data_IF_195131662253
#
_entry.id   IF_195131662253
#
_cell.length_a   1.000
_cell.length_b   1.000
_cell.length_c   1.000
_cell.angle_alpha   90.00
_cell.angle_beta   90.00
_cell.angle_gamma   90.00
#
_symmetry.space_group_name_H-M   'P 1'
#
loop_
_entity.id
_entity.type
_entity.pdbx_description
1 polymer ?
#
# COMPACT_ATOMS: atom_id res chain seq x y z
N UNK A 1 -3.82 -105.67 31.61
CA UNK A 1 -3.32 -106.74 31.79
C UNK A 1 -3.06 -106.17 33.68
N UNK A 2 -3.67 -106.20 34.84
CA UNK A 2 -3.42 -107.76 35.92
C UNK A 2 -1.86 -107.03 36.13
N UNK A 3 -1.72 -106.18 37.41
CA UNK A 3 -1.68 -107.13 38.40
C UNK A 3 -0.82 -106.57 40.01
N UNK A 4 -0.21 -106.03 40.65
CA UNK A 4 -0.88 -106.54 41.79
C UNK A 4 -0.80 -105.73 43.19
N UNK A 5 -1.72 -105.82 43.80
CA UNK A 5 -2.08 -104.98 45.29
C UNK A 5 -0.57 -106.03 45.78
N UNK A 6 0.00 -105.12 47.02
CA UNK A 6 0.02 -105.79 48.26
C UNK A 6 1.57 -105.28 48.90
N UNK A 7 1.85 -104.06 49.93
CA UNK A 7 1.32 -104.52 51.68
C UNK A 7 1.62 -103.34 52.39
N UNK A 8 0.55 -104.20 52.96
CA UNK A 8 0.50 -103.26 54.29
C UNK A 8 1.38 -103.21 55.35
N UNK A 9 2.39 -102.57 56.10
CA UNK A 9 2.96 -103.05 56.97
C UNK A 9 2.85 -101.74 57.80
N UNK A 10 1.58 -102.01 59.17
CA UNK A 10 1.88 -101.28 60.11
C UNK A 10 2.98 -100.61 60.67
N UNK A 11 3.50 -99.43 60.72
CA UNK A 11 4.37 -98.64 61.65
C UNK A 11 2.80 -97.72 63.31
N UNK A 12 2.64 -98.37 64.09
CA UNK A 12 2.32 -97.93 65.20
C UNK A 12 3.07 -96.56 65.58
N UNK A 13 2.98 -95.37 65.14
CA UNK A 13 3.96 -94.07 65.35
C UNK A 13 2.95 -93.67 66.56
N UNK A 14 3.46 -93.40 67.42
CA UNK A 14 2.47 -92.78 68.76
C UNK A 14 2.10 -91.65 68.49
N UNK A 15 0.63 -91.37 68.16
CA UNK A 15 0.06 -90.56 67.80
C UNK A 15 0.68 -88.91 69.08
N UNK A 16 0.98 -89.15 70.09
CA UNK A 16 1.36 -88.06 70.82
C UNK A 16 2.75 -87.08 70.30
N UNK A 17 3.37 -87.73 69.28
CA UNK A 17 4.26 -86.93 69.40
C UNK A 17 4.22 -86.40 68.24
N UNK A 18 3.70 -86.82 67.11
CA UNK A 18 3.32 -86.12 66.13
C UNK A 18 2.28 -85.03 66.15
N UNK A 19 1.71 -84.70 67.31
CA UNK A 19 0.45 -83.47 67.92
C UNK A 19 1.48 -82.65 68.76
N UNK A 20 3.08 -83.36 69.38
CA UNK A 20 3.89 -82.38 69.68
C UNK A 20 5.19 -81.69 69.08
N UNK A 21 5.18 -82.68 68.15
CA UNK A 21 6.00 -81.70 66.78
C UNK A 21 5.30 -80.94 65.91
N UNK A 22 3.61 -80.87 65.47
CA UNK A 22 3.03 -80.08 65.35
C UNK A 22 2.84 -79.01 65.71
N UNK A 23 3.09 -78.53 67.29
CA UNK A 23 2.50 -77.78 68.10
C UNK A 23 4.00 -76.82 68.26
N UNK A 24 5.20 -77.82 68.24
CA UNK A 24 6.40 -77.18 68.00
C UNK A 24 6.79 -76.70 66.82
N UNK A 25 6.19 -77.21 65.34
CA UNK A 25 6.58 -76.76 64.49
C UNK A 25 5.40 -75.16 63.83
N UNK A 26 4.21 -75.02 65.04
CA UNK A 26 3.24 -73.93 64.71
C UNK A 26 3.75 -72.84 65.80
N UNK A 27 4.91 -73.17 66.65
CA UNK A 27 5.25 -72.25 67.81
C UNK A 27 6.52 -71.56 66.81
N UNK A 28 7.20 -71.89 66.15
CA UNK A 28 8.31 -71.84 65.23
C UNK A 28 8.15 -71.02 64.47
N UNK A 29 7.08 -71.24 63.92
CA UNK A 29 6.52 -70.46 62.48
C UNK A 29 5.86 -68.75 62.90
N UNK A 30 6.05 -68.89 64.14
CA UNK A 30 5.46 -67.05 64.83
C UNK A 30 6.32 -66.52 65.30
N UNK A 31 7.78 -66.99 65.01
CA UNK A 31 8.86 -66.29 65.33
C UNK A 31 9.56 -65.46 63.82
N UNK A 32 8.65 -64.94 62.91
CA UNK A 32 8.73 -64.61 61.66
C UNK A 32 8.02 -63.20 61.63
N UNK A 33 8.65 -62.19 61.56
CA UNK A 33 8.82 -60.89 61.14
C UNK A 33 7.77 -59.50 61.63
N UNK A 34 8.35 -59.31 62.75
CA UNK A 34 8.18 -57.89 62.89
C UNK A 34 9.18 -56.86 62.19
N UNK A 35 9.30 -57.08 60.69
CA UNK A 35 10.29 -55.74 60.13
C UNK A 35 9.70 -54.43 60.79
N UNK A 36 11.06 -54.27 61.30
CA UNK A 36 10.87 -52.97 61.92
C UNK A 36 10.94 -51.61 60.71
N UNK A 37 9.79 -50.72 60.67
CA UNK A 37 9.60 -49.60 59.52
C UNK A 37 10.93 -48.95 59.65
N UNK A 38 11.59 -49.12 58.48
CA UNK A 38 12.64 -48.31 58.56
C UNK A 38 12.31 -47.19 58.61
N UNK A 39 13.25 -46.07 59.45
CA UNK A 39 13.51 -44.96 60.03
C UNK A 39 12.98 -44.16 58.86
N UNK A 40 11.88 -43.09 58.88
CA UNK A 40 11.81 -42.21 57.56
C UNK A 40 12.92 -41.61 57.16
N UNK A 41 13.72 -41.71 55.60
CA UNK A 41 14.60 -41.29 55.06
C UNK A 41 14.90 -39.48 55.68
N UNK A 42 15.61 -38.99 56.01
CA UNK A 42 15.87 -37.85 56.74
C UNK A 42 15.46 -36.70 54.86
N UNK A 43 14.54 -35.96 55.18
CA UNK A 43 14.18 -34.76 53.82
C UNK A 43 15.41 -35.00 53.63
N UNK A 44 15.11 -34.53 52.26
CA UNK A 44 16.80 -34.26 51.19
C UNK A 44 16.24 -32.56 51.58
N UNK A 45 17.53 -32.39 51.43
CA UNK A 45 17.83 -30.60 51.93
C UNK A 45 18.13 -30.05 50.66
N UNK A 46 17.07 -29.61 50.43
CA UNK A 46 17.19 -28.93 48.76
C UNK A 46 16.72 -27.15 49.24
N UNK A 47 17.70 -26.65 48.37
CA UNK A 47 17.99 -25.16 48.28
C UNK A 47 16.75 -24.90 46.90
N UNK A 48 15.94 -23.77 47.56
CA UNK A 48 14.69 -23.44 46.46
C UNK A 48 15.24 -22.01 46.77
N UNK A 49 15.06 -21.24 44.95
CA UNK A 49 14.71 -20.13 45.41
C UNK A 49 13.67 -19.79 44.62
N UNK A 50 12.72 -18.93 45.39
CA UNK A 50 11.41 -17.99 45.47
C UNK A 50 11.57 -17.14 44.27
N UNK A 51 11.03 -17.85 43.14
CA UNK A 51 10.65 -16.90 42.09
C UNK A 51 9.60 -15.63 42.40
N UNK A 52 9.90 -14.04 42.31
CA UNK A 52 9.02 -13.65 42.48
C UNK A 52 8.87 -12.96 41.12
N UNK A 53 7.46 -13.04 40.56
CA UNK A 53 6.72 -11.85 39.34
C UNK A 53 7.31 -10.79 39.49
N UNK A 54 8.59 -10.05 38.77
CA UNK A 54 8.83 -9.47 37.96
C UNK A 54 8.67 -8.50 37.31
N UNK A 55 7.94 -7.32 37.03
CA UNK A 55 7.95 -6.78 35.47
C UNK A 55 8.95 -6.47 34.78
N UNK A 56 9.67 -6.77 33.71
CA UNK A 56 10.69 -6.42 33.06
C UNK A 56 10.40 -6.16 32.31
N UNK A 57 11.28 -5.14 31.98
CA UNK A 57 10.75 -4.01 30.76
C UNK A 57 11.35 -4.79 29.32
N UNK A 58 10.30 -5.08 28.29
CA UNK A 58 10.74 -5.75 27.38
C UNK A 58 11.20 -4.72 25.95
N UNK A 59 12.20 -4.26 25.68
CA UNK A 59 12.65 -3.12 24.49
C UNK A 59 12.45 -4.30 23.32
N UNK A 60 11.53 -3.52 21.99
CA UNK A 60 11.20 -4.38 20.80
C UNK A 60 11.24 -3.11 20.11
N UNK A 61 13.17 -3.10 18.83
CA UNK A 61 12.96 -2.43 17.78
C UNK A 61 12.29 -3.00 16.98
N UNK A 62 11.68 -1.85 15.96
CA UNK A 62 11.00 -2.03 14.89
C UNK A 62 12.02 -0.95 13.73
N UNK A 63 11.91 -1.45 12.78
CA UNK A 63 12.53 -0.74 11.40
C UNK A 63 11.13 -0.34 11.06
N UNK A 64 11.49 1.09 11.05
CA UNK A 64 9.88 1.91 10.48
C UNK A 64 10.99 2.82 9.37
N UNK A 65 10.19 3.63 8.19
CA UNK A 65 10.06 4.00 7.46
C UNK A 65 9.10 5.62 7.70
N UNK A 66 9.37 6.83 7.80
CA UNK A 66 8.20 7.55 8.26
C UNK A 66 8.04 8.49 6.84
N UNK A 67 6.46 8.32 6.58
CA UNK A 67 6.11 9.42 4.91
C UNK A 67 5.53 10.25 5.46
N UNK A 68 5.69 11.18 4.60
CA UNK A 68 4.36 12.40 4.84
C UNK A 68 3.44 12.25 4.50
N UNK A 69 2.07 12.11 5.10
CA UNK A 69 0.69 11.92 4.59
C UNK A 69 0.41 13.33 3.61
N UNK A 70 0.80 13.57 3.09
CA UNK A 70 0.57 14.70 2.41
C UNK A 70 1.93 15.13 1.38
N UNK A 71 2.42 14.35 0.93
CA UNK A 71 3.52 14.08 -0.34
C UNK A 71 2.65 14.83 -1.33
N UNK A 72 3.48 15.73 -2.08
CA UNK A 72 2.91 16.16 -3.32
C UNK A 72 4.09 16.45 -4.45
N UNK A 73 4.11 15.48 -5.44
CA UNK A 73 4.89 15.76 -6.63
C UNK A 73 4.37 17.12 -7.82
N UNK A 74 5.56 17.60 -7.99
CA UNK A 74 5.33 19.43 -8.91
C UNK A 74 5.20 18.51 -9.88
N UNK A 75 4.37 19.36 -11.10
CA UNK A 75 4.73 18.15 -12.49
C UNK A 75 4.61 19.65 -12.98
N UNK A 76 5.28 20.52 -14.06
CA UNK A 76 5.17 21.19 -15.11
C UNK A 76 3.95 20.85 -15.95
N UNK A 77 3.33 22.43 -16.40
CA UNK A 77 1.99 22.14 -17.29
C UNK A 77 2.27 21.89 -18.55
N UNK A 78 3.17 22.57 -18.63
CA UNK A 78 4.14 22.22 -20.45
C UNK A 78 5.36 21.80 -20.43
N UNK A 79 5.73 21.18 -21.22
CA UNK A 79 6.81 20.14 -21.45
C UNK A 79 7.90 21.61 -22.32
N UNK A 80 9.18 21.62 -21.52
CA UNK A 80 9.95 22.87 -22.07
C UNK A 80 11.37 22.58 -21.00
N UNK A 81 12.39 23.35 -20.97
CA UNK A 81 13.97 23.30 -20.45
C UNK A 81 13.81 24.32 -19.59
N UNK A 82 14.27 23.61 -18.41
CA UNK A 82 14.65 24.21 -16.62
C UNK A 82 15.45 25.30 -16.82
N UNK A 83 15.20 26.54 -16.50
CA UNK A 83 16.27 27.84 -16.89
C UNK A 83 17.09 27.89 -15.36
N UNK A 84 16.12 27.87 -14.41
CA UNK A 84 15.99 28.10 -13.27
C UNK A 84 15.44 27.27 -11.86
N UNK A 85 16.37 26.74 -10.90
CA UNK A 85 15.85 26.58 -9.57
C UNK A 85 15.65 27.64 -8.46
N UNK A 86 14.67 27.72 -8.20
CA UNK A 86 14.46 28.89 -7.23
C UNK A 86 14.48 28.59 -5.77
N UNK A 87 14.35 27.66 -5.39
CA UNK A 87 14.65 26.90 -4.07
C UNK A 87 16.11 26.26 -3.42
N UNK A 88 16.30 26.25 -2.38
CA UNK A 88 17.13 25.31 -1.67
C UNK A 88 16.61 24.17 -1.46
N UNK A 89 16.89 22.82 -1.77
CA UNK A 89 16.87 21.52 -0.84
C UNK A 89 16.63 21.66 0.76
N UNK A 90 15.39 21.04 1.33
CA UNK A 90 15.26 21.14 2.52
C UNK A 90 14.63 22.45 3.05
N UNK A 91 14.47 23.00 2.27
CA UNK A 91 13.82 24.62 2.67
C UNK A 91 12.28 24.90 2.60
N UNK A 92 11.61 25.59 3.67
CA UNK A 92 9.67 25.45 3.51
C UNK A 92 9.50 26.81 2.53
N UNK A 93 8.44 25.89 2.02
CA UNK A 93 7.98 26.71 0.75
C UNK A 93 6.60 27.56 1.18
N UNK A 94 6.10 28.40 0.70
CA UNK A 94 5.16 29.11 0.94
C UNK A 94 3.82 29.06 -0.24
N UNK A 95 2.61 29.27 0.04
CA UNK A 95 1.68 28.84 -0.98
C UNK A 95 2.21 30.21 -2.47
N UNK A 96 1.95 29.96 -3.43
CA UNK A 96 2.34 30.58 -4.58
C UNK A 96 3.78 31.14 -4.85
N UNK A 97 4.66 30.52 -3.73
CA UNK A 97 6.12 30.46 -4.13
C UNK A 97 6.59 30.43 -5.33
N UNK A 98 7.10 30.97 -6.01
CA UNK A 98 8.01 30.35 -7.65
C UNK A 98 9.04 29.27 -7.15
N UNK A 99 9.14 28.03 -7.60
CA UNK A 99 9.89 27.09 -7.30
C UNK A 99 11.04 26.83 -8.36
N UNK A 100 10.51 26.87 -9.31
CA UNK A 100 11.07 26.68 -10.13
C UNK A 100 10.89 27.98 -11.88
N UNK A 101 12.16 27.98 -12.72
CA UNK A 101 11.60 28.87 -13.97
C UNK A 101 12.39 28.21 -14.93
N UNK A 102 10.81 28.06 -15.90
CA UNK A 102 11.62 27.38 -17.29
C UNK A 102 11.50 28.71 -18.44
N UNK A 103 12.63 28.33 -19.61
CA UNK A 103 12.85 29.01 -20.23
C UNK A 103 11.67 29.54 -21.36
N UNK A 104 11.09 30.94 -21.30
CA UNK A 104 10.08 31.61 -21.79
C UNK A 104 10.15 31.66 -23.55
N UNK A 105 11.29 31.38 -23.84
CA UNK A 105 11.73 31.83 -25.13
C UNK A 105 11.06 31.01 -25.93
N UNK A 106 10.35 29.85 -26.10
CA UNK A 106 10.15 28.76 -27.39
C UNK A 106 8.67 29.68 -26.81
N UNK A 107 7.98 29.65 -25.77
CA UNK A 107 6.50 29.95 -25.50
C UNK A 107 6.47 31.20 -26.36
N UNK A 108 7.18 32.42 -25.97
CA UNK A 108 7.10 33.93 -26.59
C UNK A 108 7.23 33.61 -28.27
N UNK A 109 7.90 32.66 -28.53
CA UNK A 109 8.30 32.96 -29.96
C UNK A 109 7.04 32.31 -31.01
N UNK A 110 6.36 31.26 -30.10
CA UNK A 110 4.47 30.53 -30.68
C UNK A 110 3.87 31.64 -30.57
N UNK A 111 3.55 32.31 -29.26
CA UNK A 111 2.85 33.35 -29.35
C UNK A 111 2.95 34.35 -30.24
N UNK A 112 3.79 35.19 -30.46
CA UNK A 112 4.25 36.15 -31.83
C UNK A 112 3.55 35.07 -33.04
N UNK A 113 4.17 34.17 -33.30
CA UNK A 113 3.82 33.10 -34.61
C UNK A 113 2.09 33.05 -34.63
N UNK A 114 1.20 32.90 -33.50
CA UNK A 114 -0.18 32.99 -33.15
C UNK A 114 -0.87 34.38 -33.33
N UNK A 115 0.05 35.36 -32.81
CA UNK A 115 -0.56 36.83 -33.17
C UNK A 115 -0.54 37.16 -34.28
N UNK A 116 0.80 36.82 -35.41
CA UNK A 116 0.95 37.30 -36.54
C UNK A 116 0.01 36.20 -37.43
N UNK A 117 -0.36 35.27 -37.06
CA UNK A 117 -2.00 34.63 -38.01
C UNK A 117 -2.83 35.04 -37.70
N UNK A 118 -3.36 35.33 -36.48
CA UNK A 118 -4.55 36.49 -35.76
C UNK A 118 -4.40 37.73 -36.93
N UNK A 119 -3.67 38.65 -36.66
CA UNK A 119 -3.30 39.97 -37.86
C UNK A 119 -3.49 39.17 -39.28
N UNK A 120 -3.25 38.44 -39.77
CA UNK A 120 -3.31 37.82 -41.50
C UNK A 120 -4.84 37.47 -41.30
N UNK A 121 -5.29 36.87 -40.74
CA UNK A 121 -6.72 36.69 -40.45
C UNK A 121 -7.83 37.97 -40.49
N UNK A 122 -7.13 38.90 -39.36
CA UNK A 122 -8.07 40.24 -39.27
C UNK A 122 -7.97 40.92 -40.83
N UNK A 123 -6.95 41.36 -41.49
CA UNK A 123 -6.51 41.54 -43.06
C UNK A 123 -7.56 41.36 -43.61
N UNK A 124 -7.68 39.72 -43.43
CA UNK A 124 -8.53 39.30 -44.57
C UNK A 124 -10.23 38.94 -44.46
N UNK A 125 -10.66 39.35 -42.78
CA UNK A 125 -11.90 39.60 -43.00
C UNK A 125 -12.17 41.24 -43.37
N UNK A 126 -11.19 42.45 -42.72
CA UNK A 126 -11.09 43.42 -43.27
C UNK A 126 -11.46 44.09 -45.19
N UNK A 127 -10.49 42.73 -45.57
CA UNK A 127 -11.21 42.80 -47.45
C UNK A 127 -12.29 42.63 -47.33
N UNK A 128 -12.70 41.11 -47.46
CA UNK A 128 -14.03 40.63 -47.06
C UNK A 128 -15.39 41.38 -46.58
N UNK A 129 -14.91 42.55 -45.92
CA UNK A 129 -16.17 43.67 -45.08
C UNK A 129 -16.51 44.55 -46.34
N UNK A 130 -15.01 45.31 -46.61
CA UNK A 130 -14.83 46.13 -47.77
C UNK A 130 -15.63 45.68 -48.85
N UNK A 131 -15.52 44.43 -49.35
CA UNK A 131 -15.80 43.74 -50.34
C UNK A 131 -17.57 43.51 -50.43
N UNK A 132 -17.86 43.08 -49.27
CA UNK A 132 -19.61 42.85 -49.01
C UNK A 132 -20.14 44.40 -49.17
N UNK A 133 -19.32 45.38 -48.60
CA UNK A 133 -20.14 46.89 -48.22
C UNK A 133 -19.70 47.74 -49.58
N UNK A 134 -19.37 47.33 -50.52
CA UNK A 134 -19.48 47.86 -51.96
C UNK A 134 -20.52 46.91 -52.91
N UNK A 135 -20.66 45.61 -52.66
CA UNK A 135 -21.74 44.75 -53.36
C UNK A 135 -23.01 44.98 -52.85
N UNK A 136 -23.28 45.71 -51.67
CA UNK A 136 -24.95 45.49 -51.12
C UNK A 136 -25.28 46.59 -51.63
N UNK A 137 -24.84 47.96 -52.20
CA UNK A 137 -26.01 49.14 -53.00
C UNK A 137 -25.93 48.80 -54.08
N UNK A 138 -25.25 48.15 -54.59
CA UNK A 138 -25.23 47.31 -56.62
C UNK A 138 -26.26 46.39 -56.39
N UNK A 139 -26.41 45.53 -55.06
CA UNK A 139 -27.61 44.84 -55.45
C UNK A 139 -28.78 44.90 -55.51
N UNK A 140 -28.88 46.02 -54.20
CA UNK A 140 -30.69 47.13 -54.11
C UNK A 140 -30.33 47.66 -55.34
N UNK A 141 -29.79 48.30 -56.29
CA UNK A 141 -29.79 48.67 -57.81
C UNK A 141 -30.05 47.69 -58.74
N UNK A 142 -29.90 45.95 -58.31
CA UNK A 142 -30.55 44.75 -59.28
C UNK A 142 -28.70 45.24 -60.37
N UNK A 143 -28.00 45.71 -59.83
CA UNK A 143 -26.61 45.96 -61.06
C UNK A 143 -25.47 44.57 -61.15
N UNK A 144 -26.01 43.74 -59.98
CA UNK A 144 -25.29 42.38 -59.79
C UNK A 144 -25.87 41.27 -59.13
N UNK A 145 -25.91 40.06 -59.23
CA UNK A 145 -26.99 39.07 -59.13
C UNK A 145 -27.05 38.92 -57.51
N UNK A 146 -28.48 37.98 -57.02
CA UNK A 146 -27.96 37.78 -55.51
C UNK A 146 -27.10 36.57 -55.63
N UNK A 147 -26.97 35.89 -56.61
CA UNK A 147 -25.74 34.84 -56.23
C UNK A 147 -24.54 35.60 -55.88
N UNK A 148 -23.95 36.48 -56.09
CA UNK A 148 -22.85 37.34 -56.16
C UNK A 148 -22.74 38.09 -55.01
N UNK A 149 -24.12 38.83 -54.30
CA UNK A 149 -24.81 39.10 -52.59
C UNK A 149 -24.35 38.09 -51.80
N UNK A 150 -24.76 36.69 -52.04
CA UNK A 150 -25.00 35.67 -51.77
C UNK A 150 -23.44 35.13 -51.15
N UNK A 151 -22.94 35.11 -51.99
CA UNK A 151 -21.51 34.70 -52.33
C UNK A 151 -20.29 35.22 -51.47
N UNK A 152 -20.37 36.71 -51.38
CA UNK A 152 -19.26 37.69 -50.73
C UNK A 152 -19.85 37.82 -49.46
N UNK A 153 -21.38 37.57 -48.86
CA UNK A 153 -21.91 37.53 -47.64
C UNK A 153 -21.37 35.74 -47.04
N UNK A 154 -21.17 35.12 -47.76
CA UNK A 154 -20.80 34.18 -47.19
C UNK A 154 -18.94 34.02 -46.77
N UNK A 155 -18.40 34.79 -47.88
CA UNK A 155 -17.12 35.06 -47.43
C UNK A 155 -16.37 36.12 -46.03
N UNK A 156 -17.43 36.80 -46.24
CA UNK A 156 -17.20 37.33 -45.20
C UNK A 156 -17.66 36.65 -43.97
N UNK A 157 -18.47 36.17 -43.66
CA UNK A 157 -18.81 35.68 -42.40
C UNK A 157 -18.06 33.98 -42.04
N UNK A 158 -17.19 33.78 -43.61
CA UNK A 158 -15.97 32.70 -43.51
C UNK A 158 -14.54 33.14 -42.87
N UNK A 159 -14.47 34.71 -43.42
CA UNK A 159 -13.68 35.18 -42.84
C UNK A 159 -13.35 35.70 -41.19
N UNK A 160 -14.47 36.05 -40.52
CA UNK A 160 -14.85 36.74 -39.60
C UNK A 160 -14.96 35.02 -38.92
N UNK A 161 -15.04 34.29 -39.09
CA UNK A 161 -14.80 32.46 -37.89
C UNK A 161 -13.61 32.21 -38.26
N UNK A 162 -12.86 33.05 -39.06
CA UNK A 162 -11.50 32.17 -39.36
C UNK A 162 -10.63 33.49 -37.93
N UNK A 163 -11.00 34.63 -37.96
CA UNK A 163 -10.47 35.48 -36.77
C UNK A 163 -10.71 34.89 -35.62
N UNK A 164 -12.09 34.60 -34.88
CA UNK A 164 -12.36 33.72 -34.08
C UNK A 164 -11.59 32.52 -33.93
N UNK A 165 -11.48 31.33 -35.05
CA UNK A 165 -10.46 30.35 -34.20
C UNK A 165 -8.78 30.75 -34.43
N UNK A 166 -8.49 31.92 -35.07
CA UNK A 166 -7.03 32.12 -34.81
C UNK A 166 -6.91 32.94 -33.33
N UNK A 167 -7.61 33.68 -32.77
CA UNK A 167 -7.98 34.31 -31.45
C UNK A 167 -7.61 33.04 -30.83
N UNK A 168 -8.38 31.82 -30.69
CA UNK A 168 -8.37 30.77 -29.66
C UNK A 168 -6.98 30.22 -29.89
N UNK A 169 -6.20 30.34 -30.86
CA UNK A 169 -4.74 29.98 -31.02
C UNK A 169 -3.91 30.88 -30.13
N UNK A 170 -4.11 31.99 -30.31
CA UNK A 170 -3.48 33.34 -29.18
C UNK A 170 -3.65 32.82 -27.84
N UNK A 171 -5.06 32.70 -27.68
CA UNK A 171 -5.29 32.18 -26.45
C UNK A 171 -4.56 31.10 -25.26
N UNK A 172 -4.38 29.59 -26.46
CA UNK A 172 -3.93 28.77 -26.02
C UNK A 172 -2.55 29.08 -25.81
N UNK A 173 -1.45 29.59 -26.49
CA UNK A 173 -0.42 30.30 -26.66
C UNK A 173 0.21 31.09 -25.41
N UNK A 174 -0.83 32.06 -25.13
CA UNK A 174 -0.73 32.53 -23.94
C UNK A 174 -0.78 31.95 -22.66
N UNK A 175 -1.76 30.66 -22.66
CA UNK A 175 -1.85 30.14 -21.36
C UNK A 175 -0.61 28.90 -21.35
N UNK A 176 0.22 29.04 -22.54
CA UNK A 176 1.64 27.91 -21.99
C UNK A 176 2.10 28.99 -21.97
N UNK A 177 2.34 30.59 -22.31
CA UNK A 177 3.61 31.27 -20.95
C UNK A 177 3.30 31.64 -20.00
#
# INVERSE_FOLDING_TARGET
>A
MMVSINSLKQNKIKFPYIFLACVMAMLLLSACDKKSPLPPKPPIEVSVMKIIAQDTPIDFEYVGQTQSPNEVELRARVAGFLDKQVYADGQFVSAGQVMFQMDPKPFEAKLLTAKGQLAQQQARLEVAKATLARVIPLAAQNAVSQQTLDTVTGDEKEAQAAVIAAMGQVQVAELNL
#
